data_IF_259249653730
#
_entry.id   IF_259249653730
#
_cell.length_a   1.000
_cell.length_b   1.000
_cell.length_c   1.000
_cell.angle_alpha   90.00
_cell.angle_beta   90.00
_cell.angle_gamma   90.00
#
_symmetry.space_group_name_H-M   'P 1'
#
loop_
_entity.id
_entity.type
_entity.pdbx_description
1 polymer ?
#
# COMPACT_ATOMS: atom_id res chain seq x y z
N UNK A 1 3.62 -72.17 -54.60
CA UNK A 1 3.06 -73.32 -54.01
C UNK A 1 2.81 -73.01 -52.73
N UNK A 2 1.15 -72.44 -52.44
CA UNK A 2 0.00 -73.74 -52.00
C UNK A 2 0.65 -73.84 -50.73
N UNK A 3 -0.13 -73.50 -49.99
CA UNK A 3 -1.72 -73.59 -49.39
C UNK A 3 -1.91 -72.92 -48.61
N UNK A 4 -3.43 -72.54 -48.40
CA UNK A 4 -4.28 -72.17 -46.80
C UNK A 4 -4.65 -72.77 -45.97
N UNK A 5 -4.94 -72.84 -44.90
CA UNK A 5 -6.00 -72.80 -44.01
C UNK A 5 -6.27 -71.95 -42.74
N UNK A 6 -7.45 -71.12 -42.09
CA UNK A 6 -7.95 -71.14 -41.24
C UNK A 6 -8.05 -71.57 -39.85
N UNK A 7 -8.45 -71.10 -38.65
CA UNK A 7 -9.32 -70.33 -38.27
C UNK A 7 -9.10 -70.27 -36.56
N UNK A 8 -8.97 -69.72 -36.00
CA UNK A 8 -9.75 -68.83 -34.68
C UNK A 8 -9.71 -67.52 -34.24
N UNK A 9 -10.86 -67.25 -33.91
CA UNK A 9 -11.37 -65.81 -33.96
C UNK A 9 -11.26 -65.25 -32.07
N UNK A 10 -10.94 -64.38 -31.55
CA UNK A 10 -10.94 -63.79 -30.75
C UNK A 10 -10.88 -62.42 -30.79
N UNK A 11 -12.08 -61.70 -30.64
CA UNK A 11 -12.44 -60.16 -30.61
C UNK A 11 -11.85 -59.95 -29.60
N UNK A 12 -11.19 -58.83 -29.24
CA UNK A 12 -11.10 -57.53 -28.47
C UNK A 12 -10.90 -56.31 -28.80
N UNK A 13 -11.80 -55.65 -28.68
CA UNK A 13 -12.21 -54.27 -28.80
C UNK A 13 -11.51 -53.31 -28.08
N UNK A 14 -10.13 -52.78 -28.69
CA UNK A 14 -9.98 -51.84 -27.96
C UNK A 14 -10.42 -50.63 -28.03
N UNK A 15 -11.29 -50.88 -26.16
CA UNK A 15 -12.04 -49.15 -26.02
C UNK A 15 -10.37 -48.14 -25.90
N UNK A 16 -10.68 -47.21 -26.66
CA UNK A 16 -10.28 -45.81 -26.70
C UNK A 16 -10.78 -45.26 -25.25
N UNK A 17 -10.40 -44.99 -24.08
CA UNK A 17 -10.59 -44.46 -23.18
C UNK A 17 -10.72 -42.64 -23.24
N UNK A 18 -12.28 -42.36 -23.81
CA UNK A 18 -12.53 -40.90 -24.05
C UNK A 18 -13.18 -40.32 -23.10
N UNK A 19 -13.03 -41.03 -21.59
CA UNK A 19 -14.34 -40.54 -20.60
C UNK A 19 -13.63 -39.82 -19.60
N UNK A 20 -12.39 -39.15 -19.76
CA UNK A 20 -12.20 -38.09 -18.22
C UNK A 20 -11.54 -36.56 -19.08
N UNK A 21 -11.92 -36.08 -20.16
CA UNK A 21 -11.44 -34.80 -20.16
C UNK A 21 -12.73 -34.16 -19.83
N UNK A 22 -14.12 -34.95 -19.88
CA UNK A 22 -15.69 -33.92 -19.99
C UNK A 22 -15.58 -34.01 -18.17
N UNK A 23 -15.30 -35.04 -17.38
CA UNK A 23 -15.84 -34.84 -16.36
C UNK A 23 -14.72 -33.82 -15.38
N UNK A 24 -13.69 -33.39 -15.44
CA UNK A 24 -13.07 -32.46 -15.29
C UNK A 24 -13.19 -30.92 -15.71
N UNK A 25 -13.47 -30.85 -16.57
CA UNK A 25 -14.64 -29.41 -17.22
C UNK A 25 -15.35 -29.15 -16.42
N UNK A 26 -16.20 -30.04 -16.51
CA UNK A 26 -17.63 -29.60 -15.84
C UNK A 26 -17.77 -29.42 -14.20
N UNK A 27 -16.35 -30.48 -13.44
CA UNK A 27 -16.60 -30.06 -12.40
C UNK A 27 -15.29 -28.40 -11.99
N UNK A 28 -15.11 -28.16 -12.88
CA UNK A 28 -14.48 -26.72 -12.60
C UNK A 28 -16.04 -25.90 -13.60
N UNK A 29 -16.59 -25.69 -14.20
CA UNK A 29 -17.78 -25.12 -14.48
C UNK A 29 -18.60 -25.04 -13.87
N UNK A 30 -18.77 -25.94 -12.97
CA UNK A 30 -19.89 -26.11 -11.78
C UNK A 30 -18.67 -25.19 -10.31
N UNK A 31 -17.97 -25.48 -10.30
CA UNK A 31 -16.82 -24.47 -9.61
C UNK A 31 -16.85 -22.55 -9.49
N UNK A 32 -16.31 -22.60 -10.63
CA UNK A 32 -16.99 -21.08 -11.59
C UNK A 32 -18.19 -20.64 -11.38
N UNK A 33 -19.27 -21.40 -11.89
CA UNK A 33 -20.73 -20.94 -11.72
C UNK A 33 -20.67 -20.62 -10.19
N UNK A 34 -20.38 -21.60 -9.25
CA UNK A 34 -20.55 -21.41 -7.67
C UNK A 34 -19.98 -19.98 -7.26
N UNK A 35 -18.87 -20.20 -7.70
CA UNK A 35 -17.80 -19.02 -7.16
C UNK A 35 -18.81 -17.68 -7.72
N UNK A 36 -19.05 -17.41 -8.81
CA UNK A 36 -19.40 -16.11 -10.09
C UNK A 36 -21.18 -16.08 -8.90
N UNK A 37 -21.42 -16.96 -9.04
CA UNK A 37 -22.95 -16.98 -7.82
C UNK A 37 -22.47 -16.48 -6.46
N UNK A 38 -21.14 -16.50 -5.90
CA UNK A 38 -21.00 -16.32 -4.66
C UNK A 38 -20.31 -15.10 -4.30
N UNK A 39 -19.79 -14.31 -5.43
CA UNK A 39 -19.17 -13.01 -6.18
C UNK A 39 -20.15 -12.36 -6.36
N UNK A 40 -21.05 -12.28 -7.00
CA UNK A 40 -21.76 -11.53 -7.97
C UNK A 40 -23.42 -11.60 -7.97
N UNK A 41 -23.49 -12.41 -7.12
CA UNK A 41 -25.25 -12.74 -6.76
C UNK A 41 -25.63 -13.69 -8.08
N UNK A 42 -26.98 -14.12 -8.03
CA UNK A 42 -27.73 -14.85 -8.83
C UNK A 42 -27.96 -13.72 -10.37
N UNK A 43 -27.72 -11.79 -10.38
CA UNK A 43 -27.85 -11.22 -11.37
C UNK A 43 -26.89 -9.93 -11.58
N UNK A 44 -26.17 -10.68 -11.95
CA UNK A 44 -25.00 -9.81 -12.60
C UNK A 44 -25.19 -9.10 -13.76
N UNK A 45 -25.41 -7.61 -13.92
CA UNK A 45 -25.26 -7.50 -15.18
C UNK A 45 -23.44 -7.71 -16.03
N UNK A 46 -23.48 -8.45 -17.64
CA UNK A 46 -22.75 -8.51 -18.42
C UNK A 46 -21.66 -7.80 -18.39
N UNK A 47 -22.24 -6.36 -18.67
CA UNK A 47 -21.36 -5.84 -18.79
C UNK A 47 -20.80 -5.10 -17.57
N UNK A 48 -21.25 -5.51 -16.31
CA UNK A 48 -20.43 -5.04 -15.05
C UNK A 48 -19.25 -5.62 -14.58
N UNK A 49 -20.18 -7.21 -15.18
CA UNK A 49 -18.94 -8.04 -15.35
C UNK A 49 -17.62 -8.41 -16.13
N UNK A 50 -17.91 -7.77 -17.23
CA UNK A 50 -17.00 -7.86 -17.97
C UNK A 50 -16.04 -6.40 -17.61
N UNK A 51 -16.38 -5.45 -17.31
CA UNK A 51 -15.27 -4.52 -16.79
C UNK A 51 -14.55 -4.84 -15.64
N UNK A 52 -15.22 -5.72 -14.47
CA UNK A 52 -14.64 -6.54 -13.80
C UNK A 52 -13.84 -7.53 -13.83
N UNK A 53 -13.73 -8.20 -14.87
CA UNK A 53 -13.12 -9.46 -15.30
C UNK A 53 -12.03 -9.03 -16.15
N UNK A 54 -11.55 -7.62 -16.43
CA UNK A 54 -10.32 -7.66 -16.77
C UNK A 54 -9.35 -8.14 -16.64
N UNK A 55 -8.10 -8.55 -17.68
CA UNK A 55 -7.24 -8.69 -16.89
C UNK A 55 -6.12 -7.79 -17.25
N UNK A 56 -5.10 -8.00 -16.93
CA UNK A 56 -3.78 -7.10 -16.52
C UNK A 56 -3.19 -6.58 -18.02
N UNK A 57 -3.25 -5.50 -18.77
CA UNK A 57 -2.55 -5.23 -19.96
C UNK A 57 -1.82 -3.75 -19.30
N UNK A 58 -0.44 -3.74 -20.08
CA UNK A 58 0.15 -2.91 -19.92
C UNK A 58 -0.25 -1.45 -20.89
N UNK A 59 0.29 -0.33 -20.30
CA UNK A 59 0.12 0.68 -21.56
C UNK A 59 1.39 0.86 -22.23
N UNK A 60 0.80 0.77 -23.84
CA UNK A 60 2.19 1.35 -25.03
C UNK A 60 2.80 2.49 -24.90
N UNK A 61 2.24 3.38 -24.39
CA UNK A 61 3.07 4.55 -23.24
C UNK A 61 4.13 4.73 -22.45
N UNK A 62 3.88 3.55 -21.56
CA UNK A 62 4.07 3.43 -20.24
C UNK A 62 4.49 1.60 -20.12
N UNK A 63 5.79 1.20 -20.44
CA UNK A 63 5.56 -0.29 -20.19
C UNK A 63 5.47 -0.99 -19.05
N UNK A 64 5.61 -0.18 -17.85
CA UNK A 64 5.84 -0.86 -16.58
C UNK A 64 4.17 -0.60 -16.06
N UNK A 65 3.23 0.35 -16.37
CA UNK A 65 1.85 0.54 -16.38
C UNK A 65 0.99 0.03 -16.37
N UNK A 66 -0.13 -1.00 -15.78
CA UNK A 66 -0.68 -1.38 -16.01
C UNK A 66 -2.34 -0.56 -16.50
N UNK A 67 -3.05 -0.56 -17.18
CA UNK A 67 -4.12 -0.34 -17.60
C UNK A 67 -5.30 -0.91 -17.15
N UNK A 68 -6.46 0.49 -16.73
CA UNK A 68 -7.85 0.15 -16.36
C UNK A 68 -8.37 0.58 -17.30
N UNK A 69 -9.58 -0.32 -18.03
CA UNK A 69 -10.80 -0.23 -18.76
C UNK A 69 -11.71 0.37 -17.91
N UNK A 70 -12.52 1.87 -18.11
CA UNK A 70 -13.58 2.39 -17.98
C UNK A 70 -13.84 2.33 -16.10
N UNK A 71 -14.45 1.88 -15.75
CA UNK A 71 -14.94 1.48 -14.33
C UNK A 71 -14.21 0.12 -13.99
N UNK A 72 -13.55 -0.74 -14.25
CA UNK A 72 -12.87 -2.06 -14.32
C UNK A 72 -12.12 -1.93 -12.36
N UNK A 73 -11.39 -3.39 -11.93
CA UNK A 73 -11.44 -3.51 -11.14
C UNK A 73 -9.87 -2.77 -10.65
N UNK A 74 -10.23 -1.52 -10.29
CA UNK A 74 -9.00 -0.82 -9.26
C UNK A 74 -8.41 -1.42 -8.38
N UNK A 75 -9.33 -1.48 -7.27
CA UNK A 75 -8.62 -2.51 -6.40
C UNK A 75 -7.76 -3.44 -6.47
N UNK A 76 -8.16 -4.36 -7.35
CA UNK A 76 -7.01 -5.61 -7.78
C UNK A 76 -5.68 -4.65 -8.99
N UNK A 77 -6.04 -3.50 -9.38
CA UNK A 77 -4.97 -3.18 -10.49
C UNK A 77 -3.95 -2.53 -9.77
N UNK A 78 -4.90 -1.52 -8.69
CA UNK A 78 -3.13 -0.47 -8.15
C UNK A 78 -2.52 -1.24 -6.98
N UNK A 79 -3.52 -2.60 -6.39
CA UNK A 79 -2.41 -3.34 -5.82
C UNK A 79 -1.41 -3.97 -6.24
N UNK A 80 -1.56 -4.39 -7.40
CA UNK A 80 -1.03 -5.30 -8.57
C UNK A 80 0.29 -4.73 -8.79
N UNK A 81 0.09 -3.11 -9.35
CA UNK A 81 0.99 -2.21 -9.67
C UNK A 81 2.02 -1.57 -8.78
N UNK A 82 1.07 -1.73 -7.63
CA UNK A 82 2.50 -1.10 -6.15
C UNK A 82 3.32 -2.05 -5.89
N UNK A 83 2.75 -3.39 -6.13
CA UNK A 83 3.70 -4.39 -5.96
C UNK A 83 4.93 -4.90 -7.73
N UNK A 84 4.75 -4.08 -8.51
CA UNK A 84 4.92 -4.29 -9.48
C UNK A 84 6.62 -3.24 -9.57
N UNK A 85 6.02 -1.73 -8.77
CA UNK A 85 6.91 -0.73 -8.74
C UNK A 85 7.70 -1.08 -7.94
N UNK A 86 7.52 -2.21 -6.50
CA UNK A 86 8.02 -2.34 -5.71
C UNK A 86 9.06 -2.95 -5.80
N UNK A 87 8.27 -3.86 -6.65
CA UNK A 87 10.09 -5.48 -6.98
C UNK A 87 11.37 -4.18 -8.33
N UNK A 88 10.50 -3.52 -9.20
CA UNK A 88 11.12 -2.76 -9.61
C UNK A 88 12.45 -1.60 -9.20
N UNK A 89 12.02 -0.93 -7.67
CA UNK A 89 12.46 -0.34 -7.12
C UNK A 89 13.62 -1.23 -6.28
N UNK A 90 13.23 -2.09 -6.06
CA UNK A 90 14.61 -2.82 -5.27
C UNK A 90 15.36 -3.78 -5.78
N UNK A 91 15.12 -4.43 -6.67
CA UNK A 91 15.82 -5.07 -7.80
C UNK A 91 16.14 -4.75 -9.02
N UNK A 92 15.78 -3.16 -9.50
CA UNK A 92 16.52 -2.89 -10.85
C UNK A 92 17.21 -1.60 -10.70
N UNK A 93 17.96 -1.00 -9.22
CA UNK A 93 18.43 0.42 -9.61
C UNK A 93 19.71 0.61 -10.55
N UNK A 94 18.53 1.45 -11.58
CA UNK A 94 19.44 1.79 -12.38
C UNK A 94 18.68 1.68 -14.06
N UNK A 95 17.95 0.95 -14.03
CA UNK A 95 16.90 0.85 -15.45
C UNK A 95 15.84 2.60 -15.39
N UNK A 96 15.59 2.33 -16.42
CA UNK A 96 14.84 3.76 -16.48
C UNK A 96 13.01 2.83 -16.66
N UNK A 97 12.07 3.43 -15.63
CA UNK A 97 10.81 2.54 -16.10
C UNK A 97 10.28 2.33 -17.60
N UNK A 98 10.74 3.24 -18.19
CA UNK A 98 10.59 3.07 -20.07
C UNK A 98 11.54 1.98 -20.74
N UNK A 99 12.76 1.15 -20.38
CA UNK A 99 13.27 0.67 -20.68
C UNK A 99 12.89 -0.81 -20.58
N UNK A 100 11.58 -1.37 -20.08
CA UNK A 100 11.60 -2.78 -19.86
C UNK A 100 10.80 -3.40 -21.12
N UNK A 101 11.48 -4.85 -21.41
CA UNK A 101 10.61 -5.73 -22.48
C UNK A 101 9.38 -6.16 -22.24
N UNK A 102 8.63 -6.40 -22.86
CA UNK A 102 7.61 -7.15 -22.58
C UNK A 102 7.91 -8.45 -21.74
N UNK A 103 8.65 -9.51 -21.88
CA UNK A 103 8.63 -10.66 -21.22
C UNK A 103 9.60 -9.90 -19.96
N UNK A 104 9.91 -9.15 -19.01
CA UNK A 104 10.29 -8.52 -18.33
C UNK A 104 9.08 -8.01 -17.33
N UNK A 105 8.38 -7.56 -18.41
CA UNK A 105 7.20 -6.94 -17.61
C UNK A 105 6.03 -7.76 -17.52
N UNK A 106 5.62 -9.12 -18.09
CA UNK A 106 5.45 -10.14 -17.40
C UNK A 106 5.88 -11.38 -16.90
N UNK A 107 6.98 -10.88 -16.57
CA UNK A 107 7.78 -11.78 -15.43
C UNK A 107 7.40 -10.95 -14.00
N UNK A 108 7.38 -9.56 -14.46
CA UNK A 108 7.56 -8.66 -13.12
C UNK A 108 6.25 -9.03 -12.63
N UNK A 109 4.60 -9.33 -13.55
CA UNK A 109 3.44 -9.10 -13.03
C UNK A 109 3.27 -10.24 -12.69
N UNK A 110 4.01 -11.63 -12.55
CA UNK A 110 3.92 -12.82 -12.80
C UNK A 110 4.28 -12.98 -11.00
N UNK A 111 5.12 -12.40 -10.67
CA UNK A 111 5.71 -12.23 -9.20
C UNK A 111 5.00 -11.18 -8.31
N UNK A 112 4.42 -10.03 -8.80
CA UNK A 112 3.62 -9.21 -8.06
C UNK A 112 2.21 -10.14 -8.05
N UNK A 113 1.75 -11.12 -8.71
CA UNK A 113 0.33 -11.42 -8.19
C UNK A 113 0.77 -12.40 -7.38
N UNK A 114 2.03 -13.55 -7.34
CA UNK A 114 2.59 -14.58 -6.59
C UNK A 114 2.69 -13.61 -5.25
N UNK A 115 2.99 -12.58 -5.19
CA UNK A 115 3.47 -12.04 -3.67
C UNK A 115 2.26 -11.68 -3.23
N UNK A 116 1.18 -11.14 -4.06
CA UNK A 116 -0.22 -10.65 -3.50
C UNK A 116 -1.04 -12.20 -2.69
N UNK A 117 -0.81 -12.82 -3.70
CA UNK A 117 -1.89 -14.26 -3.25
C UNK A 117 -0.84 -15.26 -2.10
N UNK A 118 -0.16 -15.11 -2.01
CA UNK A 118 0.85 -15.50 -0.99
C UNK A 118 0.58 -14.63 0.24
N UNK A 119 0.28 -13.52 0.78
CA UNK A 119 0.21 -13.20 1.67
C UNK A 119 -1.81 -13.65 2.37
N UNK A 120 -2.43 -14.40 1.14
CA UNK A 120 -3.47 -14.90 1.67
C UNK A 120 -3.61 -15.79 1.61
N UNK A 121 -2.67 -16.40 1.78
CA UNK A 121 -2.40 -18.50 2.49
C UNK A 121 -2.25 -18.12 4.04
N UNK A 122 -3.84 -18.46 4.13
CA UNK A 122 -3.99 -19.31 5.52
C UNK A 122 -2.90 -20.42 5.51
N UNK A 123 -2.47 -20.73 7.33
CA UNK A 123 -1.67 -22.11 8.08
C UNK A 123 -2.01 -23.53 7.90
N UNK A 124 -3.52 -23.40 6.81
CA UNK A 124 -4.26 -24.81 6.53
C UNK A 124 -3.70 -25.66 5.43
N UNK A 125 -2.89 -24.88 4.48
CA UNK A 125 -2.76 -25.37 3.22
C UNK A 125 -1.08 -25.35 3.30
N UNK A 126 -0.31 -26.60 3.58
CA UNK A 126 1.10 -26.27 3.51
C UNK A 126 1.37 -26.79 1.66
N UNK A 127 1.53 -25.58 1.24
CA UNK A 127 2.18 -25.70 0.27
C UNK A 127 3.33 -24.82 0.32
N UNK A 128 4.46 -25.21 0.02
CA UNK A 128 6.34 -24.94 0.38
C UNK A 128 6.80 -23.39 0.36
N UNK A 129 5.29 -22.20 0.77
CA UNK A 129 5.86 -20.68 1.03
C UNK A 129 5.61 -20.58 2.26
N UNK A 130 6.40 -21.03 3.19
CA UNK A 130 5.92 -20.04 4.39
C UNK A 130 6.31 -18.03 4.34
N UNK A 131 5.40 -17.72 4.87
CA UNK A 131 5.23 -16.27 5.37
C UNK A 131 4.12 -16.11 6.08
N UNK A 132 4.11 -15.35 6.97
CA UNK A 132 3.26 -14.59 8.18
C UNK A 132 2.38 -13.45 7.51
N UNK A 133 1.19 -13.82 6.60
CA UNK A 133 0.41 -12.35 6.83
C UNK A 133 -0.56 -12.68 7.51
N UNK A 134 -1.58 -11.43 7.74
CA UNK A 134 -2.81 -11.76 8.32
C UNK A 134 -3.92 -10.54 7.84
N UNK A 135 -5.06 -10.92 6.92
CA UNK A 135 -5.61 -10.15 6.34
C UNK A 135 -6.83 -9.65 7.04
N UNK A 136 -6.99 -8.41 7.37
CA UNK A 136 -7.71 -7.43 8.06
C UNK A 136 -8.27 -6.16 7.42
N UNK A 137 -9.25 -6.01 7.65
CA UNK A 137 -10.12 -4.98 6.83
C UNK A 137 -10.22 -3.27 7.42
N UNK A 138 -9.07 -3.21 8.25
CA UNK A 138 -8.77 -1.88 9.12
C UNK A 138 -7.60 -1.55 8.26
N UNK A 139 -6.91 -0.36 8.35
CA UNK A 139 -6.02 0.50 8.18
C UNK A 139 -5.10 1.25 9.20
N UNK A 140 -5.76 0.86 10.54
CA UNK A 140 -4.75 1.36 11.47
C UNK A 140 -4.38 0.24 12.55
N UNK A 141 -2.68 0.95 12.95
CA UNK A 141 -2.12 0.06 13.63
C UNK A 141 -2.75 -1.06 15.03
N UNK A 142 -1.93 -1.88 15.11
CA UNK A 142 -3.16 -2.73 16.20
C UNK A 142 -4.24 -3.30 16.41
N UNK A 143 -4.45 -3.96 17.21
CA UNK A 143 -5.86 -4.48 17.75
C UNK A 143 -6.82 -3.10 18.31
N UNK A 144 -8.08 -2.55 17.74
CA UNK A 144 -8.29 -1.39 18.68
C UNK A 144 -9.71 -2.06 19.69
N UNK A 145 -10.45 -1.12 20.48
CA UNK A 145 -11.43 -1.21 20.47
C UNK A 145 -12.32 -0.05 20.25
N UNK A 146 -13.57 -0.54 19.55
CA UNK A 146 -14.35 0.34 18.88
C UNK A 146 -15.42 -0.06 19.50
N UNK A 147 -16.36 0.76 20.00
CA UNK A 147 -18.02 0.55 20.59
C UNK A 147 -18.24 -0.90 21.42
N UNK A 148 -16.85 -1.07 22.08
CA UNK A 148 -17.11 -2.51 22.78
C UNK A 148 -16.27 -3.51 22.43
N UNK A 149 -15.96 -3.75 20.70
CA UNK A 149 -15.57 -4.23 19.98
C UNK A 149 -14.32 -3.99 19.66
N UNK A 150 -13.59 -5.50 20.05
CA UNK A 150 -12.25 -5.89 19.24
C UNK A 150 -11.87 -6.22 17.60
N UNK A 151 -11.61 -4.92 17.37
CA UNK A 151 -11.05 -5.02 15.91
C UNK A 151 -10.14 -5.18 15.46
N UNK A 152 -9.39 -5.70 14.21
CA UNK A 152 -8.13 -6.27 14.19
C UNK A 152 -7.38 -4.89 13.55
N UNK A 153 -6.26 -4.25 13.73
CA UNK A 153 -5.53 -3.30 13.02
C UNK A 153 -4.38 -4.14 12.16
N UNK A 154 -3.71 -3.52 11.77
CA UNK A 154 -2.52 -4.17 10.92
C UNK A 154 -1.38 -4.07 12.09
N UNK A 155 -0.87 -5.52 11.95
CA UNK A 155 0.27 -6.10 13.25
C UNK A 155 1.46 -5.18 12.86
N UNK A 156 1.63 -5.14 11.54
CA UNK A 156 3.84 -4.66 11.21
C UNK A 156 3.39 -3.56 10.09
N UNK A 157 4.66 -3.52 9.83
CA UNK A 157 4.66 -2.35 8.79
C UNK A 157 5.00 -3.31 7.23
N UNK A 158 3.90 -2.56 6.12
CA UNK A 158 3.79 -3.20 5.09
C UNK A 158 5.00 -3.40 3.97
N UNK A 159 5.14 -3.76 3.02
CA UNK A 159 5.98 -3.74 2.15
C UNK A 159 5.71 -2.49 1.29
N UNK A 160 4.39 -2.04 0.65
CA UNK A 160 3.42 -1.10 0.03
C UNK A 160 3.01 -0.63 1.34
N UNK A 161 2.64 0.87 1.14
CA UNK A 161 2.22 1.54 2.20
C UNK A 161 0.15 2.05 1.14
N UNK A 162 -0.25 2.47 2.12
CA UNK A 162 -1.65 2.60 2.12
C UNK A 162 -2.11 4.33 2.35
N UNK A 163 -2.37 5.32 1.68
CA UNK A 163 -2.68 6.39 1.97
C UNK A 163 -3.92 6.53 1.41
N UNK A 164 -5.37 7.50 2.10
CA UNK A 164 -6.76 8.14 1.37
C UNK A 164 -6.62 9.41 2.15
N UNK A 165 -7.52 9.91 0.97
CA UNK A 165 -8.24 11.21 1.11
C UNK A 165 -9.14 11.36 2.27
N UNK A 166 -10.06 9.71 2.33
CA UNK A 166 -11.11 10.20 3.60
C UNK A 166 -10.23 10.22 4.89
N UNK A 167 -9.28 9.81 4.91
CA UNK A 167 -8.42 10.42 6.39
C UNK A 167 -8.53 11.52 6.36
N UNK A 168 -8.23 12.69 5.48
CA UNK A 168 -8.39 14.30 5.79
C UNK A 168 -9.40 14.61 5.83
N UNK A 169 -10.54 13.75 5.47
CA UNK A 169 -12.22 13.61 5.89
C UNK A 169 -12.54 13.00 6.94
N UNK A 170 -11.80 12.79 7.90
CA UNK A 170 -11.64 12.30 9.00
C UNK A 170 -12.71 11.42 9.16
N UNK A 171 -13.20 10.36 8.40
CA UNK A 171 -13.70 9.37 8.00
C UNK A 171 -13.03 8.21 8.70
N UNK A 172 -11.83 7.89 8.40
CA UNK A 172 -10.59 6.89 9.11
C UNK A 172 -9.48 7.84 9.52
N UNK A 173 -8.69 6.55 10.45
CA UNK A 173 -7.05 6.96 10.58
C UNK A 173 -6.47 6.31 9.81
N UNK A 174 -5.39 6.41 9.17
CA UNK A 174 -4.11 5.85 8.61
C UNK A 174 -3.44 5.65 9.87
N UNK A 175 -3.25 4.03 10.41
CA UNK A 175 -1.77 3.84 10.83
C UNK A 175 -0.35 4.35 10.23
N UNK A 176 0.28 4.17 11.22
CA UNK A 176 1.91 4.17 10.75
C UNK A 176 2.37 3.35 9.38
N UNK A 177 1.76 1.72 9.83
CA UNK A 177 2.72 0.88 9.28
C UNK A 177 2.15 0.82 7.63
N UNK A 178 0.98 1.52 7.52
CA UNK A 178 0.70 1.78 5.89
C UNK A 178 1.03 3.05 5.53
N UNK A 179 1.51 4.54 6.23
CA UNK A 179 1.90 5.29 6.09
C UNK A 179 2.92 5.50 6.14
N UNK A 180 4.26 4.51 6.72
CA UNK A 180 5.72 4.43 6.59
C UNK A 180 5.90 2.78 5.50
N UNK A 181 5.61 2.80 4.55
CA UNK A 181 6.42 1.11 4.43
C UNK A 181 7.21 1.07 4.39
N UNK A 182 8.00 -0.17 3.96
CA UNK A 182 9.26 -0.82 3.52
C UNK A 182 9.53 -0.04 2.07
N UNK A 183 8.90 0.06 1.18
CA UNK A 183 9.20 0.43 -0.49
C UNK A 183 8.71 1.76 -0.33
N UNK A 184 8.78 2.69 -1.00
CA UNK A 184 8.23 4.32 -1.15
C UNK A 184 6.99 4.01 -2.10
N UNK A 185 6.31 3.00 -2.30
CA UNK A 185 5.07 2.90 -2.73
C UNK A 185 4.03 2.92 -2.23
N UNK A 186 2.81 3.55 -2.70
CA UNK A 186 1.68 4.08 -1.82
C UNK A 186 0.90 3.40 -2.74
N UNK A 187 -0.41 2.75 -2.44
CA UNK A 187 -1.51 2.87 -2.65
C UNK A 187 -2.57 3.78 -2.19
N UNK A 188 -2.91 4.95 -3.17
CA UNK A 188 -3.90 6.11 -2.81
C UNK A 188 -5.23 5.53 -3.22
N UNK A 189 -5.73 6.39 -2.21
CA UNK A 189 -7.30 5.69 -2.61
C UNK A 189 -8.45 7.04 -2.36
N UNK A 190 -9.14 7.30 -3.48
CA UNK A 190 -10.29 8.07 -3.08
C UNK A 190 -11.39 7.35 -3.00
N UNK A 191 -12.78 8.28 -2.96
CA UNK A 191 -13.77 7.58 -2.79
C UNK A 191 -14.35 6.59 -3.48
N UNK A 192 -13.83 6.24 -4.84
CA UNK A 192 -14.19 5.73 -6.10
C UNK A 192 -13.24 5.03 -6.66
N UNK A 193 -12.26 5.50 -6.61
CA UNK A 193 -10.62 4.85 -7.39
C UNK A 193 -9.18 4.75 -6.66
N UNK A 194 -8.64 3.99 -7.11
CA UNK A 194 -7.38 3.29 -6.67
C UNK A 194 -5.81 3.88 -7.37
N UNK A 195 -5.25 4.56 -6.98
CA UNK A 195 -4.12 5.04 -7.39
C UNK A 195 -2.76 4.48 -6.79
N UNK A 196 -1.91 4.74 -7.72
CA UNK A 196 -0.27 5.04 -6.99
C UNK A 196 0.54 5.84 -7.12
N UNK A 197 0.98 5.96 -5.65
CA UNK A 197 2.29 7.07 -5.85
C UNK A 197 3.64 5.73 -5.26
N UNK A 198 4.47 6.65 -5.70
CA UNK A 198 6.05 6.16 -5.91
C UNK A 198 6.89 7.00 -5.78
N UNK A 199 8.41 7.03 -5.35
CA UNK A 199 9.66 7.57 -5.76
C UNK A 199 10.69 6.55 -5.79
N UNK A 200 11.45 6.67 -5.96
CA UNK A 200 13.16 6.30 -6.43
C UNK A 200 13.86 6.63 -5.06
N UNK A 201 13.48 7.53 -4.05
CA UNK A 201 13.86 8.10 -2.69
C UNK A 201 13.42 7.11 -1.55
N UNK A 202 14.27 6.25 -1.70
CA UNK A 202 14.24 4.72 -0.43
C UNK A 202 14.23 5.48 1.04
N UNK A 203 14.77 6.36 1.37
CA UNK A 203 14.35 7.27 2.91
C UNK A 203 13.18 7.35 3.10
N UNK A 204 11.97 7.83 2.00
CA UNK A 204 10.65 8.00 2.33
C UNK A 204 10.10 6.58 2.91
N UNK A 205 11.17 5.43 2.41
CA UNK A 205 10.20 4.17 3.63
C UNK A 205 10.98 3.87 4.24
N UNK A 206 11.87 4.01 4.94
CA UNK A 206 12.35 4.00 6.34
C UNK A 206 11.21 3.46 7.54
N UNK A 207 12.13 2.06 8.17
CA UNK A 207 11.22 2.02 9.68
C UNK A 207 10.81 3.66 10.70
N UNK A 208 9.65 3.88 11.04
CA UNK A 208 9.75 4.70 11.68
C UNK A 208 10.47 4.74 12.43
N UNK A 209 11.59 6.22 12.50
CA UNK A 209 12.65 6.00 13.69
C UNK A 209 12.66 5.89 15.25
N UNK A 210 13.40 5.64 15.98
CA UNK A 210 12.93 5.86 17.53
C UNK A 210 12.64 7.55 17.56
N UNK A 211 13.32 8.22 16.87
CA UNK A 211 13.23 9.55 16.99
C UNK A 211 11.14 9.94 16.45
N UNK A 212 10.89 9.37 15.82
CA UNK A 212 9.68 9.56 14.50
C UNK A 212 8.80 9.29 15.55
N UNK A 213 8.73 8.11 16.12
CA UNK A 213 7.79 7.29 16.89
C UNK A 213 7.68 8.52 18.14
N UNK A 214 8.53 8.68 18.91
CA UNK A 214 9.00 9.70 20.01
C UNK A 214 8.20 11.10 19.95
N UNK A 215 7.93 11.78 18.90
CA UNK A 215 7.35 12.73 18.28
C UNK A 215 6.29 12.74 17.86
N UNK A 216 6.03 11.38 17.84
CA UNK A 216 4.04 10.92 17.47
C UNK A 216 3.54 10.74 18.72
N UNK A 217 4.29 9.90 19.59
CA UNK A 217 4.01 9.95 20.95
C UNK A 217 3.76 11.57 21.51
N UNK A 218 4.82 12.11 21.95
CA UNK A 218 4.83 13.38 22.01
C UNK A 218 3.78 14.01 21.92
N UNK A 219 3.22 14.44 20.79
CA UNK A 219 1.84 14.94 19.87
C UNK A 219 0.79 14.29 20.50
N UNK A 220 0.70 12.92 20.55
CA UNK A 220 -0.49 12.40 21.56
C UNK A 220 -1.08 13.17 22.64
N UNK A 221 -0.05 13.65 23.77
CA UNK A 221 0.01 15.01 24.73
C UNK A 221 -0.01 16.29 24.59
N UNK A 222 -0.36 16.39 23.13
CA UNK A 222 -0.26 17.85 22.91
C UNK A 222 -1.78 18.04 21.54
N UNK A 223 -2.85 17.63 22.33
CA UNK A 223 -4.23 17.78 21.62
C UNK A 223 -4.46 19.08 20.67
N UNK A 224 -3.69 20.28 20.89
CA UNK A 224 -4.16 21.40 20.32
C UNK A 224 -3.25 21.67 19.38
N UNK A 225 -2.14 20.72 19.12
CA UNK A 225 -0.95 21.13 18.20
C UNK A 225 0.01 22.09 18.04
N UNK A 226 0.55 22.29 19.31
CA UNK A 226 1.05 24.05 19.67
C UNK A 226 2.40 23.67 19.74
N UNK A 227 3.09 22.17 19.37
CA UNK A 227 4.14 21.79 20.09
C UNK A 227 4.90 22.01 21.17
N UNK A 228 4.45 21.43 22.31
CA UNK A 228 4.35 21.97 23.86
C UNK A 228 3.78 21.01 24.06
N UNK A 229 4.10 20.66 25.26
CA UNK A 229 2.94 19.19 26.14
C UNK A 229 3.34 20.27 28.02
N UNK A 230 2.51 19.96 28.45
CA UNK A 230 2.90 20.14 30.24
C UNK A 230 3.92 19.29 30.28
N UNK A 231 4.86 20.27 31.72
CA UNK A 231 5.80 19.80 32.47
C UNK A 231 5.23 18.57 33.03
N UNK A 232 4.04 18.34 33.40
CA UNK A 232 3.18 17.22 34.45
C UNK A 232 3.70 16.14 33.51
N UNK A 233 3.47 16.13 32.47
CA UNK A 233 2.94 15.07 31.21
C UNK A 233 4.24 14.10 30.79
N UNK A 234 6.08 14.62 31.14
CA UNK A 234 6.80 14.02 31.07
C UNK A 234 6.74 12.90 31.12
N UNK A 235 6.32 12.04 32.16
CA UNK A 235 6.56 10.99 32.87
C UNK A 235 5.84 10.27 31.48
N UNK A 236 4.81 10.25 32.05
CA UNK A 236 3.40 9.34 30.79
C UNK A 236 4.67 9.60 29.46
N UNK A 237 4.62 10.55 28.99
CA UNK A 237 5.64 10.35 27.55
C UNK A 237 7.05 9.82 27.66
N UNK A 238 7.50 9.61 28.79
CA UNK A 238 8.80 8.83 28.37
C UNK A 238 8.86 7.28 28.84
N UNK A 239 7.45 7.14 29.61
CA UNK A 239 6.99 5.82 29.46
C UNK A 239 6.50 5.39 28.27
N UNK A 240 5.49 6.22 27.79
CA UNK A 240 4.81 5.94 26.45
C UNK A 240 5.92 5.13 25.51
N UNK A 241 7.44 6.36 25.41
CA UNK A 241 8.25 6.55 24.54
C UNK A 241 9.05 5.90 24.13
N UNK A 242 9.17 4.27 25.46
CA UNK A 242 9.66 3.70 25.93
C UNK A 242 11.25 3.96 26.60
N UNK A 243 11.11 5.22 26.96
CA UNK A 243 12.38 5.84 27.54
C UNK A 243 12.42 5.52 29.18
N UNK A 244 13.58 5.78 29.68
CA UNK A 244 13.84 6.14 31.37
C UNK A 244 12.94 6.70 32.10
N UNK A 245 11.82 6.50 32.60
CA UNK A 245 10.42 6.79 33.68
C UNK A 245 10.53 6.95 34.85
N UNK A 246 11.58 6.37 35.20
CA UNK A 246 11.88 6.44 37.13
C UNK A 246 11.50 8.19 37.69
N UNK A 247 10.68 7.92 38.66
CA UNK A 247 10.36 9.40 39.02
C UNK A 247 11.87 10.47 39.46
N UNK A 248 12.94 10.22 39.86
CA UNK A 248 14.10 10.90 40.18
C UNK A 248 14.83 11.46 38.94
N UNK A 249 15.13 10.38 38.12
CA UNK A 249 15.27 10.83 36.18
C UNK A 249 14.22 11.91 35.38
N UNK A 250 13.31 11.50 36.09
CA UNK A 250 12.07 12.26 35.22
C UNK A 250 12.34 13.97 35.86
N UNK A 251 12.38 14.03 37.14
CA UNK A 251 12.56 14.93 37.91
C UNK A 251 13.42 15.87 37.57
N UNK A 252 15.01 15.41 37.08
CA UNK A 252 16.37 16.21 36.26
C UNK A 252 15.70 16.20 34.95
N UNK A 253 15.24 15.66 33.94
CA UNK A 253 15.05 15.97 32.75
C UNK A 253 14.00 17.55 32.87
N UNK A 254 13.11 17.01 33.87
CA UNK A 254 11.94 17.75 33.90
C UNK A 254 13.07 19.38 34.51
N UNK A 255 13.63 19.39 35.16
CA UNK A 255 14.67 20.69 35.56
C UNK A 255 15.35 21.34 34.15
N UNK A 256 15.88 20.22 33.38
CA UNK A 256 16.66 20.45 32.13
C UNK A 256 15.89 20.98 30.86
N UNK A 257 14.86 20.32 31.07
CA UNK A 257 14.08 20.19 29.44
C UNK A 257 12.81 22.02 30.28
N UNK A 258 12.56 22.09 31.57
CA UNK A 258 12.00 23.38 31.39
C UNK A 258 12.49 24.07 32.61
N UNK A 259 13.79 24.72 32.39
CA UNK A 259 15.07 25.65 33.59
C UNK A 259 14.41 26.74 33.87
N UNK A 260 13.43 27.39 32.84
CA UNK A 260 12.81 28.62 33.31
C UNK A 260 11.74 28.68 34.38
N UNK A 261 11.07 27.65 34.25
CA UNK A 261 9.87 26.66 35.98
C UNK A 261 8.56 27.28 34.33
N UNK A 262 8.37 27.50 33.14
CA UNK A 262 7.56 28.00 32.60
C UNK A 262 6.01 27.03 32.58
N UNK A 263 6.63 25.49 33.29
CA UNK A 263 4.66 24.53 33.19
C UNK A 263 5.30 23.92 32.12
N UNK A 264 5.92 24.15 31.10
CA UNK A 264 5.73 23.32 29.59
C UNK A 264 6.98 22.98 29.07
N UNK A 265 7.14 21.68 28.31
CA UNK A 265 8.57 21.43 27.50
C UNK A 265 7.88 21.18 26.01
N UNK A 266 9.07 21.82 25.09
CA UNK A 266 8.93 22.11 23.79
C UNK A 266 9.13 20.95 23.05
N UNK A 267 8.56 20.37 22.18
CA UNK A 267 8.72 19.31 21.40
C UNK A 267 10.67 19.30 20.81
N UNK A 268 10.91 20.34 20.75
CA UNK A 268 12.37 20.68 19.96
C UNK A 268 13.20 20.41 20.82
N UNK A 269 12.64 20.85 22.05
CA UNK A 269 13.90 20.96 23.49
C UNK A 269 14.14 19.29 23.64
N UNK A 270 12.60 18.98 23.90
CA UNK A 270 12.66 16.87 23.78
C UNK A 270 13.43 16.46 22.84
N UNK A 271 13.38 16.98 21.96
CA UNK A 271 13.85 15.96 20.43
C UNK A 271 15.18 16.16 20.65
N UNK A 272 16.12 17.32 20.63
CA UNK A 272 17.49 17.70 21.06
C UNK A 272 18.21 16.66 21.92
N UNK A 273 17.26 16.50 22.84
CA UNK A 273 18.07 16.02 24.55
C UNK A 273 17.60 14.62 24.09
N UNK A 274 16.48 13.75 23.93
CA UNK A 274 16.55 12.28 23.89
C UNK A 274 16.75 11.29 22.45
N UNK A 275 17.07 12.39 21.26
CA UNK A 275 17.17 11.77 19.91
C UNK A 275 17.95 12.33 19.26
N UNK A 276 19.38 13.32 19.53
CA UNK A 276 19.83 14.34 18.94
C UNK A 276 20.44 13.45 17.30
N UNK A 277 20.70 14.66 16.54
CA UNK A 277 21.38 14.17 15.75
C UNK A 277 20.19 12.74 14.65
N UNK A 278 19.19 12.83 15.31
CA UNK A 278 18.08 11.89 14.18
C UNK A 278 17.63 12.20 13.24
N UNK A 279 18.42 12.41 12.20
CA UNK A 279 18.22 12.36 10.73
C UNK A 279 16.51 12.46 10.55
N UNK A 280 15.94 13.37 9.95
CA UNK A 280 14.49 13.09 9.47
C UNK A 280 14.88 12.37 8.38
N UNK A 281 13.48 11.30 8.98
CA UNK A 281 13.86 10.12 7.72
C UNK A 281 13.52 10.38 6.39
N UNK A 282 12.75 11.50 6.38
CA UNK A 282 12.48 11.99 4.39
C UNK A 282 13.56 13.36 4.39
N UNK A 283 13.98 13.52 3.08
CA UNK A 283 14.97 14.64 3.03
C UNK A 283 13.51 15.83 2.89
N UNK A 284 14.41 16.48 2.83
CA UNK A 284 13.30 18.42 2.83
C UNK A 284 12.95 18.65 1.25
N UNK A 285 13.87 17.81 0.22
CA UNK A 285 12.90 17.60 -1.02
C UNK A 285 13.26 16.50 -1.30
N UNK A 286 12.25 15.74 -2.48
CA UNK A 286 12.18 14.87 -3.12
C UNK A 286 11.34 14.71 -4.34
N UNK A 287 11.46 13.74 -5.00
CA UNK A 287 10.70 13.59 -6.06
C UNK A 287 9.66 12.60 -6.49
N UNK A 288 8.17 12.70 -6.29
CA UNK A 288 7.25 11.50 -6.74
C UNK A 288 6.89 11.24 -7.81
N UNK A 289 6.57 10.12 -8.42
CA UNK A 289 5.76 9.96 -9.06
C UNK A 289 4.15 9.23 -8.96
N UNK A 290 3.33 9.85 -9.53
CA UNK A 290 2.01 8.79 -10.18
C UNK A 290 1.38 8.49 -11.25
N UNK A 291 0.73 7.57 -10.75
CA UNK A 291 0.26 6.41 -11.55
C UNK A 291 -1.44 6.35 -11.15
N UNK A 292 -2.13 6.61 -12.68
CA UNK A 292 -3.05 6.17 -12.61
C UNK A 292 -3.81 5.02 -13.80
N UNK A 293 -4.38 4.26 -13.65
CA UNK A 293 -4.78 2.91 -14.78
C UNK A 293 -5.43 3.58 -15.39
N UNK A 294 -6.50 4.88 -15.32
CA UNK A 294 -7.62 5.22 -16.16
C UNK A 294 -7.11 6.71 -17.55
N UNK A 295 -6.81 5.92 -18.33
CA UNK A 295 -6.62 6.31 -19.70
C UNK A 295 -7.48 7.76 -19.51
N UNK A 296 -8.24 8.36 -19.37
CA UNK A 296 -9.30 9.54 -19.47
C UNK A 296 -8.72 10.16 -18.23
N UNK A 297 -7.96 10.02 -17.39
CA UNK A 297 -7.59 11.08 -16.19
C UNK A 297 -5.84 11.39 -16.59
N UNK A 298 -5.46 11.12 -17.21
CA UNK A 298 -4.52 11.15 -17.75
C UNK A 298 -3.91 12.13 -19.17
N UNK A 299 -3.12 12.64 -19.05
CA UNK A 299 -3.28 13.78 -20.28
C UNK A 299 -2.83 13.22 -21.35
N UNK A 300 -3.72 13.58 -22.48
CA UNK A 300 -3.69 13.05 -23.98
C UNK A 300 -4.71 11.67 -24.11
N UNK A 301 -4.90 11.11 -22.88
CA UNK A 301 -5.60 9.77 -22.91
C UNK A 301 -5.09 8.32 -23.06
N UNK A 302 -3.91 8.99 -22.46
CA UNK A 302 -2.78 7.80 -22.42
C UNK A 302 -2.17 8.04 -20.98
N UNK A 303 -2.14 6.55 -20.21
CA UNK A 303 -1.84 5.73 -18.62
C UNK A 303 0.02 6.30 -18.92
N UNK A 304 0.20 7.00 -18.05
CA UNK A 304 1.63 7.40 -18.37
C UNK A 304 2.27 7.84 -16.63
N UNK A 305 3.26 7.47 -16.24
CA UNK A 305 3.41 8.29 -14.61
C UNK A 305 3.57 9.93 -15.00
N UNK A 306 3.11 10.45 -13.84
CA UNK A 306 3.44 11.97 -13.74
C UNK A 306 4.21 11.93 -12.57
N UNK A 307 5.25 12.56 -12.83
CA UNK A 307 6.58 13.46 -12.11
C UNK A 307 5.68 14.60 -11.56
N UNK A 308 6.16 14.99 -10.10
CA UNK A 308 6.31 16.22 -8.89
C UNK A 308 7.27 16.48 -8.00
N UNK A 309 7.53 17.64 -7.68
CA UNK A 309 9.06 17.49 -7.08
C UNK A 309 7.89 17.96 -5.54
N UNK A 310 8.24 17.61 -4.97
CA UNK A 310 7.64 18.12 -3.10
C UNK A 310 8.87 18.41 -2.43
N UNK A 311 8.27 19.19 -1.81
CA UNK A 311 9.14 20.11 -0.50
C UNK A 311 8.52 19.84 0.65
N UNK A 312 9.28 19.46 2.00
CA UNK A 312 8.73 19.75 3.20
C UNK A 312 8.80 20.82 3.75
N UNK A 313 8.00 22.26 3.92
CA UNK A 313 8.17 22.66 4.55
C UNK A 313 8.26 23.18 6.20
N UNK A 314 8.91 23.78 6.50
CA UNK A 314 9.29 24.45 8.10
C UNK A 314 7.83 24.62 8.96
N UNK A 315 6.83 25.20 8.27
CA UNK A 315 5.58 25.30 8.53
C UNK A 315 4.64 24.60 7.81
N UNK A 316 3.81 23.84 8.82
CA UNK A 316 2.32 23.14 7.84
C UNK A 316 1.34 24.51 7.35
N UNK A 317 1.29 24.62 6.19
CA UNK A 317 0.68 25.55 5.43
C UNK A 317 -0.64 25.01 5.81
N UNK A 318 -1.54 25.71 6.62
CA UNK A 318 -2.84 25.29 6.80
C UNK A 318 -3.88 26.15 5.38
N UNK A 319 -3.27 26.33 4.69
CA UNK A 319 -4.02 26.73 4.01
C UNK A 319 -5.24 25.64 3.40
N UNK A 320 -6.40 26.09 2.99
CA UNK A 320 -7.12 25.60 2.56
C UNK A 320 -7.10 25.14 1.20
N UNK A 321 -6.56 24.29 0.86
CA UNK A 321 -6.20 24.23 -0.77
C UNK A 321 -7.55 22.74 -0.53
N UNK A 322 -7.75 23.08 -1.59
CA UNK A 322 -9.46 21.86 -2.38
C UNK A 322 -8.71 21.31 -3.18
N UNK A 323 -7.36 20.74 -3.70
CA UNK A 323 -6.37 19.82 -4.23
C UNK A 323 -6.63 18.62 -3.49
N UNK A 324 -7.57 17.69 -4.08
CA UNK A 324 -7.28 16.57 -3.23
C UNK A 324 -6.23 15.14 -3.16
N UNK A 325 -5.40 15.53 -4.09
CA UNK A 325 -4.03 15.06 -4.35
C UNK A 325 -3.16 15.54 -2.82
N UNK A 326 -3.10 16.87 -2.96
CA UNK A 326 -2.27 17.25 -2.12
C UNK A 326 -2.57 17.19 -0.39
N UNK A 327 -3.91 17.72 -0.16
CA UNK A 327 -4.93 17.55 1.17
C UNK A 327 -4.54 15.57 1.47
N UNK A 328 -4.57 14.68 0.36
CA UNK A 328 -4.34 13.26 0.60
C UNK A 328 -2.69 13.38 1.24
N UNK A 329 -1.82 14.08 0.51
CA UNK A 329 -0.60 13.71 1.06
C UNK A 329 -0.23 14.11 1.73
N UNK A 330 -0.58 15.33 2.42
CA UNK A 330 -0.63 15.75 3.67
C UNK A 330 -1.04 14.82 5.28
N UNK A 331 -1.88 14.25 5.15
CA UNK A 331 -2.17 13.12 6.02
C UNK A 331 -0.71 11.91 6.01
N UNK A 332 0.10 12.33 5.46
CA UNK A 332 1.66 11.45 5.54
C UNK A 332 2.86 12.74 6.27
N UNK A 333 2.59 13.38 5.06
CA UNK A 333 3.30 14.88 5.04
C UNK A 333 2.85 16.10 5.72
N UNK A 334 2.54 16.38 6.88
CA UNK A 334 1.87 17.36 6.86
C UNK A 334 2.15 18.85 6.81
N UNK A 335 3.22 18.96 6.32
CA UNK A 335 4.07 20.30 5.41
C UNK A 335 4.30 20.01 4.01
N UNK A 336 4.21 19.32 3.77
CA UNK A 336 4.51 18.99 2.12
C UNK A 336 3.69 20.09 1.42
N UNK A 337 4.56 20.61 0.59
CA UNK A 337 4.09 21.06 -0.92
C UNK A 337 4.63 20.01 -2.17
N UNK A 338 4.03 20.22 -3.02
CA UNK A 338 4.35 19.31 -4.42
C UNK A 338 3.96 20.49 -5.55
N UNK A 339 4.99 20.70 -6.80
CA UNK A 339 5.02 20.92 -7.85
C UNK A 339 5.09 19.71 -9.02
N UNK A 340 3.94 19.76 -9.89
CA UNK A 340 3.95 18.96 -10.98
C UNK A 340 4.62 19.30 -12.11
N UNK A 341 5.04 18.34 -13.05
CA UNK A 341 5.86 19.27 -14.42
C UNK A 341 5.26 19.12 -15.22
N UNK A 342 4.09 18.96 -15.46
CA UNK A 342 2.75 19.51 -16.35
C UNK A 342 1.98 20.59 -15.91
N UNK A 343 1.94 21.00 -14.46
CA UNK A 343 1.49 22.14 -14.07
C UNK A 343 0.33 22.22 -13.38
N UNK A 344 -0.17 20.75 -13.29
CA UNK A 344 -1.64 20.52 -13.22
C UNK A 344 -1.75 19.46 -12.09
N UNK A 345 -2.23 19.42 -11.19
CA UNK A 345 -2.44 18.04 -9.93
C UNK A 345 -2.79 16.84 -10.52
N UNK A 346 -2.13 15.63 -10.40
CA UNK A 346 -2.89 14.54 -10.80
C UNK A 346 -4.13 14.17 -10.06
N UNK A 347 -5.20 13.76 -11.33
CA UNK A 347 -6.46 13.28 -10.08
C UNK A 347 -6.25 11.74 -9.50
N UNK A 348 -7.12 11.81 -8.33
CA UNK A 348 -7.40 10.62 -7.76
C UNK A 348 -8.46 9.61 -8.34
N UNK A 349 -9.09 10.36 -9.34
CA UNK A 349 -10.13 9.60 -9.67
C UNK A 349 -9.95 9.60 -11.50
#
# INVERSE_FOLDING_TARGET
MLDNSNEDQTSTSSIVQEGNMSAGTASLERELTSTRRLLWGNNVKEDVFRRWAQGFQFSTDEPSALIQQEGGPCAAIAPVQGFLLKILLSETPGHTLHDLTSEKCNSLLVRAVCMILSQCLAAKYNVAVYRKGRAVAHVWDHDQVVGGLRLRGIERQNDIGFLTIMEHMQYCTVGSFYKNPKHPVWVLASETHLTVLFSMERRLAAPETAGESAERIFRSFDPEGNNFIPSAALQDVLCAADLVSEPEYVELMRRKLDSENLGIILLSAFMDEFFPGCERGAPDTFTLHHYNGLSRSNPGGRVVFRTGRAALLECPMRAATTDPMLTCLQTKWPSIDIVWDDGHSPSLN
#
